data_IF_966458664395
#
_entry.id   IF_966458664395
#
_cell.length_a   1.000
_cell.length_b   1.000
_cell.length_c   1.000
_cell.angle_alpha   90.00
_cell.angle_beta   90.00
_cell.angle_gamma   90.00
#
_symmetry.space_group_name_H-M   'P 1'
#
loop_
_entity.id
_entity.type
_entity.pdbx_description
1 polymer ?
#
# COMPACT_ATOMS: atom_id res chain seq x y z
N UNK A 1 42.56 7.58 44.21
CA UNK A 1 41.09 7.90 43.33
C UNK A 1 41.67 8.49 41.93
N UNK A 2 41.40 7.39 41.07
CA UNK A 2 41.82 8.15 39.85
C UNK A 2 40.03 8.37 38.69
N UNK A 3 40.05 9.14 38.47
CA UNK A 3 38.47 9.96 37.69
C UNK A 3 38.76 9.09 36.36
N UNK A 4 37.93 8.32 35.83
CA UNK A 4 37.53 7.90 34.33
C UNK A 4 36.95 8.89 33.88
N UNK A 5 37.69 9.53 33.02
CA UNK A 5 37.16 10.69 32.02
C UNK A 5 36.03 9.99 31.38
N UNK A 6 34.89 10.42 31.04
CA UNK A 6 33.98 9.90 30.53
C UNK A 6 34.32 10.74 28.89
N UNK A 7 34.35 9.37 28.16
CA UNK A 7 34.26 9.92 26.14
C UNK A 7 33.43 10.80 26.01
N UNK A 8 33.34 11.69 25.37
CA UNK A 8 32.55 12.64 24.94
C UNK A 8 31.86 11.67 23.63
N UNK A 9 30.58 11.30 23.42
CA UNK A 9 30.00 10.46 22.31
C UNK A 9 29.70 11.71 21.18
N UNK A 10 30.48 11.55 20.43
CA UNK A 10 30.52 12.98 19.57
C UNK A 10 28.99 12.41 18.57
N UNK A 11 28.59 13.77 18.43
CA UNK A 11 26.91 13.78 17.84
C UNK A 11 27.04 13.29 16.28
N UNK A 12 28.42 12.63 15.61
CA UNK A 12 28.17 12.17 13.93
C UNK A 12 27.67 10.71 14.09
N UNK A 13 27.69 10.09 15.03
CA UNK A 13 26.98 9.02 15.21
C UNK A 13 25.71 8.26 15.21
N UNK A 14 24.84 9.54 15.90
CA UNK A 14 23.55 8.92 16.16
C UNK A 14 22.29 9.49 14.99
N UNK A 15 22.71 9.73 14.01
CA UNK A 15 21.26 9.85 12.77
C UNK A 15 21.82 8.41 12.02
N UNK A 16 22.42 7.52 11.95
CA UNK A 16 22.92 6.28 11.54
C UNK A 16 22.38 5.02 12.60
N UNK A 17 22.00 5.78 13.27
CA UNK A 17 21.73 4.26 14.41
C UNK A 17 19.99 4.13 14.37
N UNK A 18 19.40 5.42 13.48
CA UNK A 18 17.66 5.28 13.56
C UNK A 18 17.81 5.46 11.74
N UNK A 19 18.23 5.00 11.49
CA UNK A 19 17.58 4.54 9.62
C UNK A 19 17.33 3.42 9.33
N UNK A 20 16.47 3.28 9.69
CA UNK A 20 15.83 1.81 9.43
C UNK A 20 15.82 1.29 8.27
N UNK A 21 16.62 -0.08 7.69
CA UNK A 21 16.88 -0.91 6.90
C UNK A 21 16.08 -0.57 5.83
N UNK A 22 16.18 0.18 4.69
CA UNK A 22 14.95 0.22 3.76
C UNK A 22 15.05 -1.02 3.32
N UNK A 23 13.84 -1.61 3.16
CA UNK A 23 13.43 -2.98 2.47
C UNK A 23 13.43 -2.83 1.02
N UNK A 24 13.57 -3.95 -0.28
CA UNK A 24 13.83 -3.64 -1.25
C UNK A 24 12.56 -4.92 -2.09
N UNK A 25 11.87 -4.59 -3.24
CA UNK A 25 11.19 -5.75 -3.77
C UNK A 25 12.13 -6.54 -4.23
N UNK A 26 11.71 -7.82 -4.51
CA UNK A 26 11.80 -9.13 -5.58
C UNK A 26 11.93 -8.21 -6.82
N UNK A 27 12.97 -8.79 -7.89
CA UNK A 27 12.65 -8.87 -9.03
C UNK A 27 11.50 -9.46 -9.85
N UNK A 28 11.14 -10.13 -8.77
CA UNK A 28 9.71 -11.05 -9.46
C UNK A 28 8.71 -10.43 -8.68
N UNK A 29 8.58 -9.24 -8.20
CA UNK A 29 7.29 -8.56 -7.63
C UNK A 29 6.46 -8.21 -8.28
N UNK A 30 5.46 -8.21 -8.12
CA UNK A 30 3.81 -7.72 -8.63
C UNK A 30 3.24 -6.61 -8.46
N UNK A 31 2.73 -5.81 -9.40
CA UNK A 31 2.07 -4.73 -9.28
C UNK A 31 0.65 -4.71 -10.16
N UNK A 32 0.18 -2.95 -9.92
CA UNK A 32 -0.73 -3.07 -10.78
C UNK A 32 -0.15 -0.88 -10.83
N UNK A 33 -0.06 -0.70 -12.46
CA UNK A 33 -0.46 0.72 -12.87
C UNK A 33 -1.43 0.93 -12.88
N UNK A 34 -2.54 2.06 -12.50
CA UNK A 34 -3.49 2.44 -12.25
C UNK A 34 -2.99 4.34 -13.13
N UNK A 35 -4.17 4.19 -14.24
CA UNK A 35 -3.64 4.98 -15.09
C UNK A 35 -5.40 6.02 -15.17
N UNK A 36 -5.32 7.27 -14.23
CA UNK A 36 -6.55 8.06 -14.07
C UNK A 36 -6.70 8.78 -15.26
N UNK A 37 -6.02 8.94 -16.21
CA UNK A 37 -6.29 9.99 -17.04
C UNK A 37 -7.14 9.02 -18.59
N UNK A 38 -7.15 7.77 -18.77
CA UNK A 38 -7.61 7.18 -19.61
C UNK A 38 -8.54 6.29 -18.62
N UNK A 39 -8.78 6.46 -17.66
CA UNK A 39 -9.81 5.56 -16.94
C UNK A 39 -11.67 6.42 -17.22
N UNK A 40 -12.27 5.79 -17.42
CA UNK A 40 -13.46 6.59 -18.00
C UNK A 40 -14.43 6.48 -16.32
N UNK A 41 -14.34 5.66 -15.37
CA UNK A 41 -15.05 5.56 -14.36
C UNK A 41 -16.25 4.81 -14.62
N UNK A 42 -16.45 3.81 -15.32
CA UNK A 42 -16.99 2.69 -15.63
C UNK A 42 -17.31 1.60 -14.78
N UNK A 43 -16.83 1.75 -13.32
CA UNK A 43 -16.59 0.63 -12.11
C UNK A 43 -16.37 -0.59 -12.44
N UNK A 44 -16.28 -1.38 -13.76
CA UNK A 44 -16.23 -2.53 -13.95
C UNK A 44 -15.40 -3.53 -13.51
N UNK A 45 -14.43 -2.54 -12.97
CA UNK A 45 -13.10 -3.08 -11.80
C UNK A 45 -13.50 -3.23 -10.80
N UNK A 46 -14.36 -2.51 -10.07
CA UNK A 46 -14.93 -3.14 -8.69
C UNK A 46 -16.01 -4.16 -8.87
N UNK A 47 -16.80 -3.99 -9.42
CA UNK A 47 -17.86 -5.18 -10.12
C UNK A 47 -16.96 -6.69 -9.88
N UNK A 48 -15.68 -6.59 -11.24
CA UNK A 48 -15.08 -8.21 -11.33
C UNK A 48 -14.54 -8.34 -10.36
N UNK A 49 -13.92 -7.17 -9.17
CA UNK A 49 -13.36 -7.53 -8.02
C UNK A 49 -14.82 -8.06 -6.96
N UNK A 50 -15.38 -7.43 -7.04
CA UNK A 50 -16.34 -8.13 -5.95
C UNK A 50 -16.74 -9.98 -6.31
N UNK A 51 -16.90 -9.87 -7.60
CA UNK A 51 -17.15 -10.99 -8.51
C UNK A 51 -16.09 -12.42 -8.20
N UNK A 52 -14.89 -11.82 -7.89
CA UNK A 52 -13.86 -12.50 -7.70
C UNK A 52 -13.35 -12.97 -6.65
N UNK A 53 -13.72 -12.25 -5.84
CA UNK A 53 -13.77 -12.75 -4.14
C UNK A 53 -14.75 -12.39 -3.02
N UNK A 54 -15.80 -13.11 -4.02
CA UNK A 54 -17.26 -13.38 -3.54
C UNK A 54 -17.76 -12.22 -2.57
N UNK A 55 -17.81 -11.52 -2.61
CA UNK A 55 -18.17 -10.04 -2.08
C UNK A 55 -19.44 -9.95 -2.73
N UNK A 56 -20.19 -9.50 -1.49
CA UNK A 56 -21.87 -8.94 -1.35
C UNK A 56 -21.84 -7.46 -1.93
N UNK A 57 -22.53 -7.23 -3.01
CA UNK A 57 -23.00 -6.13 -3.35
C UNK A 57 -23.27 -4.96 -1.74
N UNK A 58 -22.78 -3.95 -2.12
CA UNK A 58 -23.07 -2.65 -0.88
C UNK A 58 -24.17 -1.97 -2.11
N UNK A 59 -25.60 -1.69 -1.48
CA UNK A 59 -26.64 -0.90 -1.59
C UNK A 59 -27.22 -0.23 -0.50
N UNK A 60 -27.05 0.67 -0.15
CA UNK A 60 -28.01 1.88 0.65
C UNK A 60 -29.00 1.60 0.91
N UNK A 61 -29.88 1.67 -0.26
CA UNK A 61 -31.17 1.16 -0.57
C UNK A 61 -31.53 -0.18 -1.74
N UNK A 62 -31.88 -1.23 -1.27
CA UNK A 62 -32.09 -2.53 -2.22
C UNK A 62 -33.45 -1.71 -3.73
N UNK A 63 -33.85 -1.35 -2.57
CA UNK A 63 -35.25 -0.67 -3.87
C UNK A 63 -34.81 0.34 -4.65
N UNK A 64 -33.39 1.51 -4.31
CA UNK A 64 -33.01 1.85 -5.58
C UNK A 64 -32.29 1.21 -6.56
N UNK A 65 -31.52 0.51 -6.06
CA UNK A 65 -30.68 -0.95 -6.81
C UNK A 65 -31.84 -1.13 -7.88
N UNK A 66 -32.96 -0.89 -8.29
CA UNK A 66 -33.72 -1.78 -9.52
C UNK A 66 -33.30 -0.72 -10.64
N UNK A 67 -32.42 0.20 -10.82
CA UNK A 67 -32.20 1.09 -12.29
C UNK A 67 -31.55 0.77 -12.28
N UNK A 68 -30.99 1.05 -13.76
CA UNK A 68 -29.77 1.42 -14.46
C UNK A 68 -28.24 1.70 -13.29
N UNK A 69 -28.38 1.71 -12.26
CA UNK A 69 -27.49 2.15 -10.82
C UNK A 69 -27.68 0.73 -10.12
N UNK A 70 -28.98 -0.02 -9.98
CA UNK A 70 -28.56 -1.17 -9.55
C UNK A 70 -27.76 -2.54 -9.65
N UNK A 71 -27.32 -2.46 -10.91
CA UNK A 71 -25.97 -3.19 -11.39
C UNK A 71 -24.56 -2.64 -10.51
N UNK A 72 -24.73 -1.70 -10.08
CA UNK A 72 -23.29 -0.61 -9.56
C UNK A 72 -23.78 -0.99 -8.29
N UNK A 73 -22.41 -0.71 -7.66
CA UNK A 73 -22.16 -1.17 -6.05
C UNK A 73 -21.76 -0.13 -5.61
N UNK A 74 -22.74 0.52 -4.79
CA UNK A 74 -23.19 2.07 -3.79
C UNK A 74 -22.30 2.41 -3.00
N UNK A 75 -21.13 1.73 -3.05
CA UNK A 75 -20.39 1.85 -1.78
C UNK A 75 -19.53 3.15 -2.12
N UNK A 76 -19.94 3.62 -0.78
CA UNK A 76 -19.35 4.70 -0.51
C UNK A 76 -17.53 5.10 -0.99
N UNK A 77 -16.80 4.38 0.13
CA UNK A 77 -15.77 4.20 0.00
C UNK A 77 -15.29 2.58 -0.02
N UNK A 78 -13.67 1.91 0.29
CA UNK A 78 -13.29 0.95 0.65
C UNK A 78 -13.76 0.52 1.88
N UNK A 79 -14.65 -0.42 2.31
CA UNK A 79 -15.19 -1.19 3.28
C UNK A 79 -15.03 -3.20 3.79
N UNK A 80 -15.80 -3.55 4.09
CA UNK A 80 -15.57 -4.95 4.01
C UNK A 80 -15.93 -5.46 3.08
N UNK A 81 -16.62 -4.87 2.33
CA UNK A 81 -17.64 -5.78 1.13
C UNK A 81 -16.82 -4.92 -0.06
N UNK A 82 -15.96 -4.05 -0.25
CA UNK A 82 -15.29 -3.34 -1.08
C UNK A 82 -13.95 -2.99 -1.22
N UNK A 83 -13.11 -3.91 -1.65
CA UNK A 83 -11.38 -3.85 -1.56
C UNK A 83 -10.98 -2.87 -2.67
N UNK A 84 -11.80 -2.39 -3.57
CA UNK A 84 -11.29 -1.25 -4.69
C UNK A 84 -12.39 -0.77 -4.74
N UNK A 85 -12.28 0.97 -4.83
CA UNK A 85 -13.22 1.49 -5.29
C UNK A 85 -12.65 3.18 -6.42
N UNK A 86 -13.59 3.27 -7.18
CA UNK A 86 -12.94 4.65 -8.44
C UNK A 86 -14.03 5.36 -7.68
N UNK A 87 -13.35 6.02 -7.44
CA UNK A 87 -13.42 7.84 -6.31
C UNK A 87 -13.74 8.91 -7.64
N UNK A 88 -14.48 9.96 -8.15
CA UNK A 88 -14.64 10.63 -8.86
C UNK A 88 -14.07 12.30 -8.01
N UNK A 89 -13.39 12.46 -9.00
CA UNK A 89 -13.22 14.16 -8.18
C UNK A 89 -13.95 15.48 -9.33
N UNK A 90 -14.57 16.42 -9.04
CA UNK A 90 -14.92 17.07 -9.63
C UNK A 90 -14.55 18.92 -8.90
N UNK A 91 -14.96 19.68 -10.03
CA UNK A 91 -14.26 21.01 -9.71
C UNK A 91 -14.75 21.75 -10.69
N UNK A 92 -15.46 22.82 -10.27
CA UNK A 92 -16.69 23.75 -11.31
C UNK A 92 -17.47 23.09 -11.83
N UNK A 93 -18.26 23.30 -13.21
CA UNK A 93 -18.94 23.04 -13.70
C UNK A 93 -18.28 21.24 -14.01
N UNK A 94 -17.43 20.65 -14.00
CA UNK A 94 -17.09 19.58 -14.25
C UNK A 94 -16.99 19.01 -15.63
N UNK A 95 -17.14 19.63 -16.30
CA UNK A 95 -17.40 19.62 -18.18
C UNK A 95 -16.15 19.21 -18.98
N UNK A 96 -14.59 19.03 -18.20
CA UNK A 96 -13.48 18.67 -18.87
C UNK A 96 -12.87 17.23 -18.25
N UNK A 97 -12.86 16.17 -19.03
CA UNK A 97 -12.19 15.17 -18.33
C UNK A 97 -10.43 15.24 -18.12
N UNK A 98 -9.59 15.02 -17.08
CA UNK A 98 -8.35 15.15 -16.96
C UNK A 98 -7.83 16.99 -16.57
N UNK A 99 -8.76 17.26 -16.06
CA UNK A 99 -8.67 18.92 -15.74
C UNK A 99 -9.18 19.29 -14.18
N UNK A 100 -7.84 20.44 -14.09
CA UNK A 100 -7.88 20.59 -12.63
C UNK A 100 -9.08 21.72 -12.27
N UNK A 101 -9.09 22.26 -13.06
CA UNK A 101 -10.32 23.55 -13.22
C UNK A 101 -11.52 23.45 -13.89
N UNK A 102 -12.85 23.47 -14.05
CA UNK A 102 -14.12 22.96 -14.49
C UNK A 102 -13.76 21.79 -14.65
N UNK A 103 -13.30 20.75 -14.25
CA UNK A 103 -12.73 19.11 -14.69
C UNK A 103 -13.43 18.00 -14.10
N UNK A 104 -13.15 17.22 -13.95
CA UNK A 104 -12.50 15.96 -13.61
C UNK A 104 -12.58 14.93 -13.71
N UNK A 105 -11.67 13.89 -13.08
CA UNK A 105 -11.32 12.98 -13.16
C UNK A 105 -11.54 11.49 -12.06
N UNK A 106 -10.55 10.59 -12.60
CA UNK A 106 -11.08 9.30 -11.58
C UNK A 106 -9.54 8.74 -11.26
N UNK A 107 -10.12 8.25 -9.67
CA UNK A 107 -8.98 7.41 -9.25
C UNK A 107 -9.74 6.56 -8.48
N UNK A 108 -8.13 5.35 -8.24
CA UNK A 108 -8.61 3.85 -7.71
C UNK A 108 -7.64 4.16 -6.24
N UNK A 109 -8.87 3.65 -5.44
CA UNK A 109 -8.71 3.02 -3.87
C UNK A 109 -8.54 1.82 -3.92
N UNK A 110 -7.29 1.19 -3.22
CA UNK A 110 -6.87 -0.03 -3.03
C UNK A 110 -5.99 -0.28 -2.28
N UNK A 111 -5.43 -1.18 -2.44
CA UNK A 111 -4.48 -1.80 -1.33
C UNK A 111 -2.86 -1.28 -2.37
N UNK A 112 -2.34 -0.37 -1.52
CA UNK A 112 -1.24 -0.22 -1.95
C UNK A 112 0.12 -1.45 -2.05
N UNK A 113 -0.03 -2.15 -1.88
CA UNK A 113 1.10 -3.16 -1.08
C UNK A 113 2.44 -2.70 -0.87
N UNK A 114 2.45 -1.78 -0.04
CA UNK A 114 3.57 -1.19 0.10
C UNK A 114 4.76 -2.25 0.16
N UNK A 115 6.08 -1.70 -0.18
CA UNK A 115 7.36 -2.03 -0.17
C UNK A 115 7.66 -2.51 1.52
N UNK A 116 7.42 -1.55 2.37
CA UNK A 116 7.90 -1.86 3.88
C UNK A 116 6.31 -1.10 4.63
N UNK A 117 5.57 -2.69 4.23
CA UNK A 117 3.91 -1.98 5.15
C UNK A 117 3.53 -1.55 6.10
N UNK A 118 3.77 -0.82 6.85
CA UNK A 118 2.95 -0.01 8.25
C UNK A 118 1.91 -1.08 9.15
N UNK A 119 0.96 -1.92 8.45
CA UNK A 119 0.12 -2.50 8.72
C UNK A 119 0.26 -3.86 8.99
N UNK A 120 1.83 -4.70 8.18
CA UNK A 120 2.65 -5.31 8.33
C UNK A 120 3.06 -5.65 9.93
N UNK A 121 3.94 -4.19 9.83
CA UNK A 121 5.17 -4.23 11.31
C UNK A 121 4.12 -4.14 12.53
N UNK A 122 3.09 -3.91 12.12
CA UNK A 122 2.09 -3.11 13.27
C UNK A 122 1.56 -4.77 13.62
N UNK A 123 1.25 -5.44 12.98
CA UNK A 123 0.76 -6.88 13.72
C UNK A 123 1.15 -7.79 14.57
N UNK A 124 0.67 -7.12 15.66
CA UNK A 124 1.56 -8.31 17.07
C UNK A 124 1.59 -9.80 16.81
N UNK A 125 0.75 -10.76 16.01
CA UNK A 125 0.64 -11.74 15.40
C UNK A 125 1.35 -12.37 14.42
N UNK A 126 1.98 -11.04 13.24
CA UNK A 126 1.81 -11.66 12.15
C UNK A 126 1.00 -12.17 11.48
N UNK A 127 -0.05 -12.14 11.48
CA UNK A 127 -1.31 -11.75 10.37
C UNK A 127 -1.51 -11.59 9.40
N UNK A 128 -0.78 -10.42 9.35
CA UNK A 128 -0.21 -9.58 7.90
C UNK A 128 0.78 -10.07 7.76
N UNK A 129 1.42 -10.33 6.44
CA UNK A 129 2.72 -10.41 5.77
C UNK A 129 3.02 -9.96 4.88
N UNK A 130 4.28 -9.96 4.20
CA UNK A 130 4.61 -9.36 2.77
C UNK A 130 5.36 -10.75 2.45
N UNK A 131 4.75 -11.15 1.55
CA UNK A 131 5.14 -12.06 0.29
C UNK A 131 6.60 -11.49 0.25
N UNK A 132 7.60 -12.45 0.39
CA UNK A 132 8.97 -11.94 -0.68
C UNK A 132 9.40 -12.47 -1.75
N UNK A 133 8.71 -13.46 -2.70
CA UNK A 133 8.35 -13.82 -3.57
C UNK A 133 7.68 -12.22 -4.55
N UNK A 134 6.18 -12.11 -4.54
CA UNK A 134 5.79 -11.61 -5.13
C UNK A 134 5.38 -10.31 -4.48
N UNK A 135 5.88 -9.78 -3.43
CA UNK A 135 5.55 -8.82 -2.80
C UNK A 135 4.48 -8.44 -2.46
N UNK A 136 3.26 -9.26 -2.51
CA UNK A 136 2.27 -9.25 -2.21
C UNK A 136 1.90 -9.03 -0.47
N UNK A 137 1.01 -8.07 0.23
CA UNK A 137 1.07 -8.17 1.11
C UNK A 137 -0.56 -9.09 1.23
N UNK A 138 -0.04 -10.54 2.46
CA UNK A 138 -1.17 -11.41 2.56
C UNK A 138 -1.93 -11.34 3.64
N UNK A 139 -3.12 -11.90 4.03
CA UNK A 139 -3.79 -11.60 5.31
C UNK A 139 -4.18 -13.40 5.65
N UNK A 140 -3.34 -13.74 7.12
CA UNK A 140 -3.74 -14.99 8.18
C UNK A 140 -5.38 -14.92 8.59
N UNK A 141 -6.22 -15.21 8.52
CA UNK A 141 -7.44 -14.99 8.90
C UNK A 141 -7.27 -15.57 10.42
N UNK A 142 -6.18 -17.05 10.36
CA UNK A 142 -6.57 -18.18 11.49
C UNK A 142 -5.33 -17.84 12.42
N UNK A 143 -4.69 -16.97 12.09
CA UNK A 143 -3.56 -15.91 12.88
C UNK A 143 -4.30 -14.97 13.38
N UNK A 144 -5.56 -14.23 13.05
CA UNK A 144 -5.81 -12.97 13.19
C UNK A 144 -5.99 -12.71 14.79
N UNK A 145 -6.05 -11.70 15.82
CA UNK A 145 -6.45 -11.45 16.68
C UNK A 145 -7.68 -10.63 17.15
N UNK A 146 -7.82 -9.56 16.03
CA UNK A 146 -8.85 -8.90 15.57
C UNK A 146 -8.35 -7.38 16.43
N UNK A 147 -7.43 -6.84 16.59
CA UNK A 147 -6.99 -6.15 17.55
C UNK A 147 -6.83 -4.72 16.55
N UNK A 148 -6.94 -4.81 15.37
CA UNK A 148 -7.25 -3.72 13.94
C UNK A 148 -6.19 -2.65 14.06
N UNK A 149 -4.96 -2.52 14.78
CA UNK A 149 -3.41 -1.85 14.71
C UNK A 149 -3.33 -1.42 13.42
N UNK A 150 -3.74 -2.33 11.98
CA UNK A 150 -3.36 -2.58 10.80
C UNK A 150 -4.28 -1.37 9.66
N UNK A 151 -5.28 -1.39 10.83
CA UNK A 151 -6.19 -0.16 10.44
C UNK A 151 -5.79 1.25 10.54
N UNK A 152 -5.12 1.09 11.62
CA UNK A 152 -4.62 2.19 12.05
C UNK A 152 -3.48 2.72 11.56
N UNK A 153 -2.65 2.07 11.15
CA UNK A 153 -1.07 1.74 11.40
C UNK A 153 -1.53 2.22 9.68
N UNK A 154 -2.14 2.00 8.88
CA UNK A 154 -2.59 2.21 7.33
C UNK A 154 -2.53 3.34 7.12
N UNK A 155 -1.13 4.33 6.32
CA UNK A 155 -1.84 5.72 5.95
C UNK A 155 -3.02 6.05 4.52
N UNK A 156 -3.57 4.85 4.17
CA UNK A 156 -4.33 4.74 2.96
C UNK A 156 -5.82 4.46 3.59
N UNK A 157 -5.45 4.28 4.32
CA UNK A 157 -7.06 3.54 5.43
C UNK A 157 -7.86 2.55 4.89
N UNK A 158 -6.46 1.40 4.32
CA UNK A 158 -7.35 0.30 3.06
C UNK A 158 -7.69 -0.76 4.42
N UNK A 159 -7.03 -1.43 5.13
CA UNK A 159 -7.30 -2.74 5.89
C UNK A 159 -8.74 -1.92 6.71
N UNK A 160 -9.94 -3.19 6.70
CA UNK A 160 -11.53 -2.64 7.39
C UNK A 160 -11.91 -4.29 7.94
N UNK A 161 -12.83 -3.82 9.12
CA UNK A 161 -13.26 -4.86 9.91
C UNK A 161 -14.34 -5.36 9.64
N UNK A 162 -14.68 -6.56 9.61
CA UNK A 162 -16.53 -6.76 9.89
C UNK A 162 -16.97 -6.85 11.20
N UNK A 163 -17.37 -5.72 11.29
CA UNK A 163 -17.87 -5.08 12.73
C UNK A 163 -19.63 -6.27 12.82
N UNK A 164 -20.29 -6.74 11.96
CA UNK A 164 -21.44 -7.44 11.59
C UNK A 164 -21.29 -8.40 12.18
N UNK A 165 -19.89 -9.09 12.04
CA UNK A 165 -19.85 -10.41 12.50
C UNK A 165 -19.66 -10.97 13.80
N UNK A 166 -20.00 -12.22 13.54
CA UNK A 166 -19.84 -12.85 15.27
C UNK A 166 -18.35 -12.87 15.69
N UNK A 167 -17.76 -13.26 14.25
CA UNK A 167 -16.11 -13.40 14.22
C UNK A 167 -15.68 -12.67 13.30
N UNK A 168 -14.86 -11.24 13.61
CA UNK A 168 -14.67 -10.03 12.62
C UNK A 168 -13.46 -10.73 12.15
N UNK A 169 -13.27 -10.27 10.75
CA UNK A 169 -11.81 -10.85 10.01
C UNK A 169 -11.63 -9.44 9.73
N UNK A 170 -10.53 -8.91 9.25
CA UNK A 170 -9.51 -7.85 8.12
C UNK A 170 -10.03 -8.13 7.16
N UNK A 171 -10.58 -7.41 6.28
CA UNK A 171 -10.69 -7.49 4.61
C UNK A 171 -9.75 -6.19 4.25
N UNK A 172 -9.26 -6.75 2.93
CA UNK A 172 -8.13 -5.90 1.76
C UNK A 172 -8.01 -6.25 0.77
N UNK A 173 -7.36 -5.75 -0.27
CA UNK A 173 -7.02 -6.50 -1.18
C UNK A 173 -6.00 -7.15 -1.40
N UNK A 174 -6.19 -8.49 -1.74
CA UNK A 174 -4.65 -9.58 -1.95
C UNK A 174 -4.24 -9.61 -2.98
N UNK A 175 -4.20 -8.36 -4.31
CA UNK A 175 -3.94 -8.41 -5.09
C UNK A 175 -4.74 -9.96 -6.10
N UNK A 176 -5.79 -10.37 -5.77
CA UNK A 176 -5.99 -11.73 -6.18
C UNK A 176 -5.18 -12.82 -6.46
N UNK A 177 -4.14 -13.18 -5.36
CA UNK A 177 -3.66 -13.68 -5.35
C UNK A 177 -3.50 -15.44 -5.82
N UNK A 178 -5.42 -15.43 -5.00
CA UNK A 178 -5.86 -16.94 -5.41
C UNK A 178 -5.64 -17.40 -7.13
N UNK A 179 -5.88 -15.99 -8.12
CA UNK A 179 -6.07 -16.01 -9.64
C UNK A 179 -4.45 -16.55 -10.06
N UNK A 180 -3.76 -15.48 -9.00
CA UNK A 180 -2.63 -15.72 -9.95
C UNK A 180 -1.51 -17.19 -9.78
N UNK A 181 -1.82 -17.68 -8.29
CA UNK A 181 -2.02 -18.93 -8.41
C UNK A 181 -2.67 -19.88 -9.53
N UNK A 182 -3.48 -19.71 -10.02
CA UNK A 182 -3.81 -20.28 -10.86
C UNK A 182 -3.41 -19.94 -12.60
N UNK A 183 -2.18 -19.43 -11.97
CA UNK A 183 -2.24 -18.59 -13.98
C UNK A 183 -2.86 -17.19 -14.37
N UNK A 184 -3.70 -16.95 -13.96
CA UNK A 184 -4.46 -15.60 -14.09
C UNK A 184 -4.07 -14.40 -13.84
N UNK A 185 -4.76 -13.28 -13.47
CA UNK A 185 -4.56 -12.15 -13.14
C UNK A 185 -5.46 -11.46 -12.50
N UNK A 186 -5.07 -10.23 -11.88
CA UNK A 186 -6.32 -9.40 -11.17
C UNK A 186 -7.46 -9.03 -11.96
N UNK A 187 -8.82 -9.26 -11.36
CA UNK A 187 -9.62 -9.56 -11.87
C UNK A 187 -9.90 -7.74 -12.43
N UNK A 188 -9.62 -6.68 -11.78
CA UNK A 188 -9.68 -5.56 -11.97
C UNK A 188 -8.76 -5.13 -13.18
N UNK A 189 -7.84 -5.53 -13.32
CA UNK A 189 -7.30 -5.30 -14.50
C UNK A 189 -7.77 -6.50 -15.78
N UNK A 190 -7.97 -7.29 -15.47
CA UNK A 190 -8.62 -8.28 -16.71
C UNK A 190 -9.67 -7.40 -17.25
N UNK A 191 -10.55 -7.31 -16.21
CA UNK A 191 -12.14 -6.51 -17.27
C UNK A 191 -12.01 -5.19 -16.77
N UNK A 192 -11.10 -3.87 -16.94
CA UNK A 192 -10.63 -3.07 -17.68
C UNK A 192 -11.09 -2.50 -18.60
N UNK A 193 -11.77 -1.81 -19.43
CA UNK A 193 -12.15 -2.00 -20.67
C UNK A 193 -11.27 -0.65 -21.49
N UNK A 194 -10.44 -0.13 -20.90
CA UNK A 194 -10.03 0.79 -21.40
C UNK A 194 -7.80 0.25 -20.83
N UNK A 195 -8.19 -0.53 -20.03
CA UNK A 195 -5.87 -0.49 -19.94
C UNK A 195 -5.99 0.57 -19.07
N UNK A 196 -6.90 0.63 -18.57
CA UNK A 196 -6.55 2.12 -17.08
C UNK A 196 -5.98 1.32 -15.87
N UNK A 197 -6.00 -0.05 -15.62
CA UNK A 197 -5.49 -0.73 -14.60
C UNK A 197 -5.28 -1.73 -15.29
N UNK A 198 -3.50 -1.66 -15.07
CA UNK A 198 -2.28 -2.87 -15.40
C UNK A 198 -1.79 -3.67 -15.22
N UNK A 199 -1.53 -4.92 -14.68
CA UNK A 199 -0.58 -5.65 -14.19
C UNK A 199 0.75 -6.33 -14.76
N UNK A 200 1.90 -6.53 -14.04
CA UNK A 200 2.91 -6.87 -14.48
C UNK A 200 3.78 -6.84 -12.89
N UNK A 201 5.05 -7.30 -13.74
CA UNK A 201 6.18 -6.93 -12.70
C UNK A 201 6.38 -5.45 -12.75
N UNK A 202 6.76 -5.00 -11.14
CA UNK A 202 6.69 -3.34 -10.71
C UNK A 202 7.83 -2.49 -11.63
N UNK A 203 8.77 -3.91 -11.55
CA UNK A 203 9.65 -2.70 -12.59
C UNK A 203 9.58 -2.39 -14.08
N UNK A 204 8.64 -3.08 -14.61
CA UNK A 204 8.64 -2.82 -15.81
C UNK A 204 6.81 -2.07 -15.91
N UNK A 205 6.21 -2.18 -15.08
CA UNK A 205 5.05 -0.73 -15.17
C UNK A 205 5.87 0.38 -14.27
N UNK A 206 6.51 0.09 -13.53
CA UNK A 206 7.57 2.12 -13.29
C UNK A 206 8.13 2.54 -14.47
N UNK A 207 8.88 1.01 -15.24
CA UNK A 207 9.57 1.97 -16.65
C UNK A 207 8.06 2.20 -17.68
N UNK A 208 6.92 1.58 -17.89
CA UNK A 208 6.26 1.99 -18.57
C UNK A 208 5.09 3.05 -18.24
N UNK A 209 5.14 3.11 -16.72
CA UNK A 209 4.67 4.65 -15.90
C UNK A 209 5.36 6.23 -16.66
N UNK A 210 6.86 5.82 -16.57
CA UNK A 210 8.20 6.56 -16.98
C UNK A 210 8.12 7.11 -18.37
N UNK A 211 7.63 6.10 -18.87
CA UNK A 211 7.27 6.23 -20.36
C UNK A 211 5.85 6.98 -21.07
N UNK A 212 5.00 6.78 -20.23
CA UNK A 212 4.01 7.70 -20.37
C UNK A 212 3.97 9.12 -19.76
N UNK A 213 4.52 9.20 -18.44
CA UNK A 213 4.86 10.37 -18.53
C UNK A 213 5.20 11.75 -19.06
N UNK A 214 6.03 10.94 -20.16
CA UNK A 214 6.72 11.91 -20.69
C UNK A 214 5.93 12.13 -22.06
N UNK A 215 5.11 11.52 -22.78
CA UNK A 215 4.64 10.99 -23.97
C UNK A 215 3.91 12.41 -23.83
N UNK A 216 3.40 13.37 -25.30
CA UNK A 216 3.34 14.48 -25.58
C UNK A 216 1.38 14.59 -26.09
N UNK A 217 0.97 15.10 -24.83
CA UNK A 217 -0.45 14.93 -24.74
C UNK A 217 -0.98 15.80 -26.23
N UNK A 218 -2.12 14.95 -26.47
CA UNK A 218 -2.62 14.97 -28.05
C UNK A 218 -1.97 14.33 -28.96
N UNK A 219 -0.95 13.51 -28.64
CA UNK A 219 -0.61 12.27 -29.63
C UNK A 219 -0.84 11.25 -29.44
N UNK A 220 -1.08 10.12 -29.96
CA UNK A 220 -1.61 9.15 -30.21
C UNK A 220 -0.50 7.69 -29.54
N UNK A 221 -1.16 7.14 -28.24
CA UNK A 221 0.05 6.29 -28.11
C UNK A 221 -0.61 4.84 -27.82
N UNK A 222 0.45 3.61 -28.43
CA UNK A 222 -0.78 2.48 -27.89
C UNK A 222 -0.77 2.02 -26.67
N UNK A 223 -1.76 2.04 -25.82
CA UNK A 223 -1.67 1.93 -24.48
C UNK A 223 -1.65 0.15 -24.17
N UNK A 224 -1.35 -0.51 -23.71
CA UNK A 224 -1.27 -2.08 -22.91
C UNK A 224 -2.41 -2.35 -22.30
N UNK A 225 -2.87 -3.14 -22.56
CA UNK A 225 -4.22 -3.82 -22.07
C UNK A 225 -3.72 -4.58 -20.91
N UNK A 226 -4.74 -4.67 -19.86
CA UNK A 226 -5.11 -5.94 -18.88
C UNK A 226 -3.65 -6.61 -18.03
N UNK A 227 -2.65 -6.87 -18.81
CA UNK A 227 -1.30 -7.17 -18.51
C UNK A 227 0.18 -6.95 -19.76
N UNK A 228 1.15 -6.35 -19.35
CA UNK A 228 2.19 -6.40 -19.64
C UNK A 228 2.82 -7.01 -20.98
N UNK A 229 2.52 -8.49 -20.07
CA UNK A 229 2.75 -9.89 -20.94
C UNK A 229 2.02 -10.13 -21.90
N UNK A 230 1.04 -9.78 -21.77
CA UNK A 230 -0.17 -10.34 -23.25
C UNK A 230 0.13 -9.32 -24.29
N UNK A 231 0.79 -8.39 -24.15
CA UNK A 231 0.91 -8.29 -26.02
C UNK A 231 -0.30 -7.31 -26.41
N UNK A 232 -1.31 -7.14 -25.90
CA UNK A 232 -2.16 -6.74 -26.05
C UNK A 232 -2.76 -4.54 -25.93
N UNK A 233 -2.54 -4.07 -26.65
CA UNK A 233 -2.63 -2.80 -26.73
C UNK A 233 -3.79 -2.31 -27.99
N UNK A 234 -4.25 -0.64 -27.12
CA UNK A 234 -5.57 -0.29 -27.61
C UNK A 234 -5.08 1.50 -27.93
N UNK A 235 -4.50 1.95 -29.07
CA UNK A 235 -4.52 3.44 -29.94
C UNK A 235 -5.35 3.95 -28.95
N UNK A 236 -4.64 5.06 -27.98
CA UNK A 236 -5.51 6.76 -27.79
C UNK A 236 -4.84 7.48 -27.47
N UNK A 237 -5.60 8.55 -27.61
CA UNK A 237 -4.92 10.00 -27.47
C UNK A 237 -4.47 10.12 -25.86
N UNK A 238 -3.24 10.80 -25.92
CA UNK A 238 -2.75 11.10 -25.00
C UNK A 238 -3.28 12.24 -24.04
N UNK A 239 -3.46 11.94 -22.96
CA UNK A 239 -3.97 13.00 -22.24
C UNK A 239 -2.42 14.15 -21.37
N UNK A 240 -2.97 15.29 -20.87
CA UNK A 240 -1.77 15.61 -20.05
C UNK A 240 -1.75 15.27 -18.81
N UNK A 241 -0.53 14.56 -18.63
CA UNK A 241 -0.04 14.14 -17.20
C UNK A 241 0.75 14.84 -16.07
N UNK A 242 0.44 14.71 -15.30
CA UNK A 242 1.93 15.67 -14.02
C UNK A 242 2.74 14.68 -14.37
N UNK A 243 4.27 15.25 -14.05
CA UNK A 243 5.39 14.67 -13.98
C UNK A 243 5.64 13.94 -12.86
N UNK A 244 4.90 13.17 -12.21
CA UNK A 244 4.83 12.40 -11.39
C UNK A 244 4.30 11.17 -11.09
N UNK A 245 5.23 10.08 -10.63
CA UNK A 245 4.41 8.54 -9.98
C UNK A 245 3.90 8.53 -8.39
N UNK A 246 2.76 8.21 -8.81
CA UNK A 246 2.59 8.45 -7.09
C UNK A 246 2.45 6.56 -6.62
N UNK A 247 3.47 6.25 -5.40
CA UNK A 247 3.40 5.16 -5.36
C UNK A 247 5.15 4.63 -5.33
N UNK A 248 6.05 5.74 -6.55
CA UNK A 248 7.42 5.38 -6.47
C UNK A 248 8.14 5.68 -5.06
N UNK A 249 7.59 6.84 -4.30
CA UNK A 249 8.28 7.10 -2.99
C UNK A 249 7.94 6.83 -1.91
N UNK A 250 6.30 7.30 -2.04
CA UNK A 250 5.24 7.24 -0.94
C UNK A 250 5.71 6.15 0.08
N UNK A 251 5.76 6.46 1.20
CA UNK A 251 5.82 5.23 2.58
C UNK A 251 7.26 4.24 1.96
N UNK A 252 7.83 4.79 1.49
CA UNK A 252 9.42 3.85 1.04
C UNK A 252 9.02 3.25 -0.29
N UNK A 253 8.01 3.53 -1.02
CA UNK A 253 7.67 2.82 -2.19
C UNK A 253 6.09 1.49 -2.17
N UNK A 254 5.42 1.44 -3.14
CA UNK A 254 4.71 0.55 -3.52
C UNK A 254 4.71 -0.10 -4.83
N UNK A 255 3.47 -1.32 -4.77
CA UNK A 255 3.26 -2.18 -5.70
C UNK A 255 2.09 -1.62 -6.60
N UNK A 256 1.51 -0.57 -5.91
CA UNK A 256 0.70 -0.08 -6.76
C UNK A 256 1.03 1.17 -7.31
N UNK A 257 1.14 1.75 -8.57
CA UNK A 257 1.66 2.92 -9.29
C UNK A 257 0.57 3.34 -10.10
N UNK A 258 0.34 4.96 -9.68
CA UNK A 258 -0.68 5.92 -10.07
C UNK A 258 -0.10 7.00 -11.11
N UNK A 259 -0.94 7.14 -12.53
CA UNK A 259 -0.51 8.04 -13.20
C UNK A 259 -1.83 8.81 -13.33
N UNK A 260 -2.03 10.69 -12.94
CA UNK A 260 -3.19 11.58 -13.39
C UNK A 260 -2.53 12.65 -14.20
N UNK A 261 -3.72 13.63 -14.23
CA UNK A 261 -3.44 14.81 -15.51
C UNK A 261 -3.78 16.05 -13.81
N UNK A 262 -4.09 15.48 -13.04
CA UNK A 262 -4.46 16.35 -11.64
C UNK A 262 -3.95 15.75 -9.87
N UNK A 263 -3.33 16.70 -9.51
CA UNK A 263 -2.47 16.81 -8.70
C UNK A 263 -3.33 15.66 -7.45
N UNK A 264 -1.86 14.48 -7.45
CA UNK A 264 -3.18 13.71 -5.64
C UNK A 264 -3.10 13.73 -4.84
N UNK A 265 -3.21 14.76 -4.22
CA UNK A 265 -3.45 15.75 -3.03
C UNK A 265 -4.85 16.43 -3.46
N UNK A 266 -5.36 16.87 -4.11
CA UNK A 266 -6.87 16.70 -4.67
C UNK A 266 -7.20 15.70 -4.91
N UNK A 267 -6.78 14.42 -5.16
CA UNK A 267 -7.55 13.44 -5.28
C UNK A 267 -7.97 12.71 -4.38
N UNK A 268 -7.67 12.83 -3.07
CA UNK A 268 -7.81 12.65 -1.60
C UNK A 268 -6.72 11.52 -1.58
N UNK A 269 -5.20 11.71 -2.12
CA UNK A 269 -4.14 10.95 -1.46
C UNK A 269 -3.53 11.31 -0.82
N UNK A 270 -2.64 10.77 0.50
CA UNK A 270 -2.10 11.28 1.32
C UNK A 270 -0.21 11.75 1.10
N UNK A 271 -0.26 12.70 0.92
CA UNK A 271 1.47 12.76 1.26
C UNK A 271 2.50 12.51 2.01
N UNK A 272 3.28 11.45 1.66
CA UNK A 272 4.03 10.70 2.33
C UNK A 272 5.34 10.85 2.00
N UNK A 273 6.34 10.97 3.50
CA UNK A 273 7.73 10.65 3.20
C UNK A 273 8.30 9.39 2.45
N UNK A 274 9.42 9.84 1.91
CA UNK A 274 9.94 8.55 1.19
C UNK A 274 10.56 7.48 1.92
N UNK A 275 10.32 7.52 3.17
CA UNK A 275 10.61 6.38 4.45
C UNK A 275 9.58 6.26 5.05
N UNK A 276 9.11 5.05 4.92
CA UNK A 276 7.63 4.16 5.61
C UNK A 276 8.04 4.53 7.51
N UNK A 277 6.76 4.58 8.06
CA UNK A 277 6.66 4.65 9.60
C UNK A 277 7.28 3.66 10.01
N UNK A 278 6.71 2.40 9.39
CA UNK A 278 7.57 1.09 9.97
C UNK A 278 9.13 1.10 9.56
N UNK A 279 10.02 2.17 8.94
CA UNK A 279 11.14 1.24 9.11
C UNK A 279 11.75 2.54 10.09
N UNK A 280 10.79 3.79 10.43
CA UNK A 280 11.51 4.57 11.41
C UNK A 280 11.10 4.16 12.81
N UNK A 281 9.98 3.46 13.06
CA UNK A 281 9.54 2.82 14.36
C UNK A 281 10.81 1.81 14.66
N UNK A 282 10.88 0.92 13.85
CA UNK A 282 11.55 -0.51 14.10
C UNK A 282 13.31 0.01 13.97
N UNK A 283 13.75 1.24 13.09
CA UNK A 283 14.91 1.96 13.56
C UNK A 283 15.02 2.68 14.80
N UNK A 284 13.80 2.68 15.68
CA UNK A 284 13.95 3.63 16.78
C UNK A 284 14.21 2.50 17.89
N UNK A 285 12.97 1.08 17.92
CA UNK A 285 13.33 -0.12 18.56
C UNK A 285 14.57 -0.32 18.51
N UNK A 286 15.15 -0.74 17.22
CA UNK A 286 16.62 -1.43 17.19
C UNK A 286 17.62 -0.89 18.11
N UNK A 287 17.42 1.17 17.97
CA UNK A 287 18.21 2.15 18.93
C UNK A 287 18.05 1.60 19.81
N UNK A 288 17.16 1.48 20.72
CA UNK A 288 16.60 1.27 21.96
C UNK A 288 17.30 -0.43 22.65
N UNK A 289 17.28 -1.11 22.03
CA UNK A 289 17.39 -2.78 22.48
C UNK A 289 19.11 -2.65 22.02
N UNK A 290 19.73 -2.17 21.66
CA UNK A 290 21.07 -2.28 21.41
C UNK A 290 21.40 -1.29 22.23
N UNK A 291 21.18 0.29 22.94
CA UNK A 291 21.28 0.85 23.58
C UNK A 291 21.48 0.04 25.58
N UNK A 292 20.29 -0.73 25.71
CA UNK A 292 20.36 -1.79 26.82
C UNK A 292 21.27 -2.89 27.24
N UNK A 293 21.91 -2.95 26.33
CA UNK A 293 23.05 -3.86 26.46
C UNK A 293 23.76 -3.83 27.46
N UNK A 294 24.36 -2.79 27.28
CA UNK A 294 25.55 -1.95 28.19
C UNK A 294 24.92 -2.02 29.66
N UNK A 295 23.79 -1.64 29.79
CA UNK A 295 23.11 -1.57 31.05
C UNK A 295 22.72 -2.48 31.74
N UNK A 296 22.31 -3.81 31.12
CA UNK A 296 21.89 -4.70 31.28
C UNK A 296 23.02 -5.76 31.69
N UNK A 297 24.12 -5.67 31.06
CA UNK A 297 25.45 -6.34 31.10
C UNK A 297 26.16 -5.62 32.51
N UNK A 298 26.00 -4.14 32.76
CA UNK A 298 26.74 -3.81 34.02
C UNK A 298 25.74 -4.62 35.09
N UNK A 299 24.36 -4.27 34.90
CA UNK A 299 23.66 -4.67 36.13
C UNK A 299 23.77 -6.28 36.47
N UNK A 300 24.10 -7.26 35.42
CA UNK A 300 24.36 -8.53 35.88
C UNK A 300 25.48 -8.38 36.16
N UNK A 301 26.54 -7.99 35.92
CA UNK A 301 27.84 -7.81 36.45
C UNK A 301 28.07 -7.47 37.70
N UNK A 302 27.41 -6.06 38.45
CA UNK A 302 27.12 -6.36 40.15
C UNK A 302 25.94 -7.01 40.57
N UNK A 303 25.30 -7.87 39.92
CA UNK A 303 24.60 -8.64 40.66
C UNK A 303 25.33 -10.24 40.69
N UNK A 304 26.38 -10.70 39.73
CA UNK A 304 27.39 -11.65 40.20
C UNK A 304 28.38 -10.95 41.13
N UNK A 305 28.75 -9.60 40.75
CA UNK A 305 29.94 -9.70 42.08
C UNK A 305 29.05 -9.36 43.31
N UNK A 306 28.45 -9.08 43.97
CA UNK A 306 27.21 -9.39 45.34
C UNK A 306 27.12 -10.48 45.46
N UNK A 307 26.65 -11.42 44.64
CA UNK A 307 26.54 -12.75 44.99
C UNK A 307 27.69 -13.70 45.14
N UNK A 308 29.08 -13.46 44.43
CA UNK A 308 30.11 -13.92 44.64
C UNK A 308 30.73 -13.40 46.22
N UNK A 309 30.17 -12.25 46.72
CA UNK A 309 30.40 -11.73 48.09
C UNK A 309 29.90 -12.16 49.12
N UNK A 310 28.89 -12.41 49.00
CA UNK A 310 27.64 -13.05 49.80
C UNK A 310 28.19 -14.49 50.12
N UNK A 311 27.96 -15.17 48.49
CA UNK A 311 28.81 -16.57 48.61
C UNK A 311 30.55 -16.57 49.78
N UNK A 312 30.67 -15.70 49.20
CA UNK A 312 32.22 -16.19 50.62
C UNK A 312 32.11 -15.42 51.99
N UNK A 313 31.17 -14.54 52.67
CA UNK A 313 30.70 -14.64 53.53
C UNK A 313 30.56 -15.70 54.51
N UNK A 314 29.71 -16.96 54.15
CA UNK A 314 28.83 -17.72 54.81
C UNK A 314 29.94 -19.10 54.77
N UNK A 315 31.10 -19.21 54.91
CA UNK A 315 31.96 -19.73 54.98
C UNK A 315 33.25 -19.62 56.00
#
# INVERSE_FOLDING_TARGET
LKVLSAGALTAGNVTSVFAGIRKTLSADAVGILYDGTICIGCKACEAACKQYNDMPPESANLEKATGVDGIWDESYDLSEKTLNKIKLYEHGDASTHNSEENGFAFVKKACMHCVDPDCVSACPVTALVKNDATGIVEYDKDACIGCRYCMVACPYNVPKFEYAQAIPEIVKCELCNHRQAEGGIPACCEFCPTGASLFGKVTDLLEEARKRIKLVAGSTYEYPMRSLDEGDVSPKTVAPYINYIYGEKEGGGTQYLLLSAIPFTKLGLPELSATSSASKSEGIQHGIYKGMIAPIALLGGLLYGAYQTTKNSEG
#
